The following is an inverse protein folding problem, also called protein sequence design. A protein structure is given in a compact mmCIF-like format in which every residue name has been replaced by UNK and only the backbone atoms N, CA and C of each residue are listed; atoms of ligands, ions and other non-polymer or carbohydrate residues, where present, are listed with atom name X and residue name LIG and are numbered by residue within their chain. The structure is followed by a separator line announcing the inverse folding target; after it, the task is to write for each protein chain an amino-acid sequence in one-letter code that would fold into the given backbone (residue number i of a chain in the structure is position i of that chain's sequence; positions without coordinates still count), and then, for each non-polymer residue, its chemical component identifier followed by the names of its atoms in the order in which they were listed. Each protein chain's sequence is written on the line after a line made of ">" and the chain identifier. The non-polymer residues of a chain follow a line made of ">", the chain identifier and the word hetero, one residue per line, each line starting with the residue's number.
data_IF_746044915757
#
_entry.id   IF_746044915757
#
_cell.length_a   1.000
_cell.length_b   1.000
_cell.length_c   1.000
_cell.angle_alpha   90.00
_cell.angle_beta   90.00
_cell.angle_gamma   90.00
#
_symmetry.space_group_name_H-M   'P 1'
#
loop_
_entity.id
_entity.type
_entity.pdbx_description
1 polymer ?
#
# COMPACT_ATOMS: atom_id res chain seq x y z
N UNK A 1 8.78 -12.23 -0.20
CA UNK A 1 7.46 -12.17 -1.22
C UNK A 1 6.41 -10.45 -0.43
N UNK A 2 6.12 -10.21 -1.77
CA UNK A 2 5.08 -8.93 -0.81
C UNK A 2 3.59 -9.48 -0.51
N UNK A 3 2.72 -8.48 0.27
CA UNK A 3 1.83 -8.59 0.67
C UNK A 3 1.01 -8.01 0.13
N UNK A 4 -0.31 -7.72 -0.74
CA UNK A 4 -1.52 -6.83 -1.31
C UNK A 4 -2.74 -7.65 -0.34
N UNK A 5 -2.93 -6.08 0.23
CA UNK A 5 -4.74 -6.72 0.77
C UNK A 5 -5.68 -5.89 0.21
N UNK A 6 -6.82 -6.27 -0.03
CA UNK A 6 -7.83 -5.01 0.01
C UNK A 6 -8.63 -5.50 0.87
N UNK A 7 -9.23 -4.13 1.39
CA UNK A 7 -9.64 -4.01 2.32
C UNK A 7 -11.19 -3.46 1.77
N UNK A 8 -12.31 -4.56 1.88
CA UNK A 8 -13.81 -3.55 1.69
C UNK A 8 -14.06 -2.84 2.34
N UNK A 9 -15.25 -2.17 1.68
CA UNK A 9 -15.92 -1.27 2.90
C UNK A 9 -16.49 -1.71 3.82
N UNK A 10 -16.98 -2.52 3.87
CA UNK A 10 -18.06 -2.88 5.03
C UNK A 10 -16.81 -3.43 6.42
N UNK A 11 -15.28 -3.53 5.91
CA UNK A 11 -14.13 -3.69 7.04
C UNK A 11 -13.48 -2.78 7.54
N UNK A 12 -13.02 -2.97 8.65
CA UNK A 12 -11.86 -1.93 9.80
C UNK A 12 -11.14 -3.19 9.71
N UNK A 13 -9.84 -2.76 9.66
CA UNK A 13 -8.82 -3.08 9.53
C UNK A 13 -7.70 -2.88 11.21
N UNK A 14 -7.69 -3.75 11.89
CA UNK A 14 -7.02 -3.95 13.45
C UNK A 14 -5.79 -3.22 13.09
N UNK A 15 -5.43 -2.24 14.29
CA UNK A 15 -4.00 -1.01 14.05
C UNK A 15 -2.80 -2.55 14.54
N UNK A 16 -2.90 -3.50 14.98
CA UNK A 16 -2.52 -4.38 15.21
C UNK A 16 -1.61 -5.21 14.12
N UNK A 17 -3.13 -5.22 13.36
CA UNK A 17 -1.95 -6.09 11.74
C UNK A 17 -1.04 -5.37 11.00
N UNK A 18 -0.87 -4.17 11.27
CA UNK A 18 0.07 -3.52 10.76
C UNK A 18 1.60 -3.42 11.35
N UNK A 19 1.39 -3.64 12.64
CA UNK A 19 2.31 -4.09 13.78
C UNK A 19 2.91 -5.21 13.53
N UNK A 20 2.40 -6.80 12.86
CA UNK A 20 2.16 -7.80 12.93
C UNK A 20 2.91 -7.85 11.52
N UNK A 21 2.43 -7.61 10.35
CA UNK A 21 3.20 -7.69 8.95
C UNK A 21 4.51 -6.88 8.85
N UNK A 22 4.53 -5.84 9.16
CA UNK A 22 6.08 -5.37 9.42
C UNK A 22 7.37 -5.81 9.76
N UNK A 23 6.79 -6.76 10.79
CA UNK A 23 7.77 -7.46 10.94
C UNK A 23 8.05 -8.56 9.83
N UNK A 24 8.26 -8.97 9.15
CA UNK A 24 8.07 -9.89 8.11
C UNK A 24 8.36 -8.79 6.42
N UNK A 25 7.34 -7.81 6.20
CA UNK A 25 7.23 -7.25 5.20
C UNK A 25 7.70 -5.59 5.41
N UNK A 26 8.76 -5.40 5.38
CA UNK A 26 9.35 -3.85 6.02
C UNK A 26 9.86 -3.37 4.98
N UNK A 27 10.23 -3.02 3.31
CA UNK A 27 10.92 -2.87 2.27
C UNK A 27 10.04 -1.90 1.67
N UNK A 28 9.05 -1.51 2.64
CA UNK A 28 8.16 -0.21 1.59
C UNK A 28 6.55 -0.55 2.52
N UNK A 29 5.92 0.43 2.17
CA UNK A 29 4.45 0.20 2.74
C UNK A 29 3.72 1.56 1.67
N UNK A 30 2.82 0.78 0.93
CA UNK A 30 1.72 2.13 0.28
C UNK A 30 0.66 1.41 0.20
N UNK A 31 -0.70 2.30 -0.49
CA UNK A 31 -2.00 1.75 -0.36
C UNK A 31 -2.38 3.35 -1.58
N UNK A 32 -3.66 2.72 -2.23
CA UNK A 32 -4.12 3.91 -3.02
C UNK A 32 -5.96 3.21 -2.55
N UNK A 33 -7.00 4.35 -3.48
CA UNK A 33 -8.21 4.26 -2.40
C UNK A 33 -8.80 5.04 -3.74
N UNK A 34 -10.23 5.14 -3.95
CA UNK A 34 -11.17 6.50 -4.87
C UNK A 34 -11.86 7.29 -3.72
N UNK A 35 -11.31 8.50 -3.55
CA UNK A 35 -12.07 8.82 -2.28
C UNK A 35 -13.83 8.94 -3.00
N UNK A 36 -14.80 9.76 -1.81
CA UNK A 36 -15.73 10.34 -2.56
C UNK A 36 -16.11 11.01 -3.60
N UNK A 37 -15.35 11.66 -4.30
CA UNK A 37 -15.53 12.43 -5.27
C UNK A 37 -14.52 11.92 -6.54
N UNK A 38 -14.23 10.59 -6.15
CA UNK A 38 -13.66 9.47 -7.46
C UNK A 38 -12.36 10.11 -7.61
N UNK A 39 -11.46 10.95 -6.82
CA UNK A 39 -10.21 11.14 -7.00
C UNK A 39 -9.02 10.02 -6.44
N UNK A 40 -8.32 9.39 -7.69
CA UNK A 40 -7.50 8.42 -6.97
C UNK A 40 -6.58 9.22 -5.59
N UNK A 41 -6.46 8.25 -5.09
CA UNK A 41 -5.39 8.44 -3.60
C UNK A 41 -4.36 7.70 -3.31
N UNK A 42 -2.96 8.15 -3.73
CA UNK A 42 -2.10 7.16 -2.78
C UNK A 42 -1.45 7.70 -1.79
N UNK A 43 -0.31 6.94 -1.19
CA UNK A 43 0.50 7.33 0.01
C UNK A 43 1.49 5.66 0.19
N UNK A 44 2.59 6.02 -0.27
CA UNK A 44 3.98 5.24 -0.04
C UNK A 44 4.94 5.87 0.42
N UNK A 45 5.77 4.64 1.27
CA UNK A 45 6.77 5.31 1.85
C UNK A 45 7.65 4.37 1.99
N UNK A 46 9.01 4.13 2.29
CA UNK A 46 9.99 3.42 3.09
C UNK A 46 10.03 3.27 4.16
N UNK A 47 9.66 4.34 5.28
CA UNK A 47 9.71 4.48 6.70
C UNK A 47 9.24 2.59 7.22
N UNK A 48 10.29 2.38 8.02
CA UNK A 48 10.05 1.07 8.82
C UNK A 48 8.89 1.13 9.89
N UNK A 49 8.15 2.31 10.33
CA UNK A 49 7.54 2.61 11.31
C UNK A 49 5.97 2.30 10.71
N UNK A 50 5.72 1.21 11.72
CA UNK A 50 4.54 0.33 11.29
C UNK A 50 3.33 1.40 11.95
N UNK A 51 3.65 2.41 12.90
CA UNK A 51 2.54 3.44 13.47
C UNK A 51 2.13 4.47 12.63
N UNK A 52 3.61 4.87 11.78
CA UNK A 52 2.77 5.66 10.86
C UNK A 52 2.20 5.15 9.67
N UNK A 53 2.66 4.09 9.31
CA UNK A 53 1.92 3.64 8.49
C UNK A 53 0.46 3.26 8.60
N UNK A 54 -0.02 3.04 10.09
CA UNK A 54 -1.36 2.60 10.51
C UNK A 54 -2.03 4.39 10.38
N UNK A 55 -1.10 5.50 11.12
CA UNK A 55 -1.86 6.68 11.02
C UNK A 55 -2.04 7.72 9.74
N UNK A 56 -1.67 7.00 8.67
CA UNK A 56 -1.94 7.60 7.26
C UNK A 56 -2.77 6.82 6.92
N UNK A 57 -2.98 5.42 6.96
CA UNK A 57 -4.16 4.76 6.52
C UNK A 57 -5.54 5.53 7.69
N UNK A 58 -5.33 5.84 8.39
CA UNK A 58 -6.65 5.59 9.52
C UNK A 58 -7.78 6.48 9.19
N UNK A 59 -7.25 7.24 7.90
CA UNK A 59 -8.68 8.28 7.65
C UNK A 59 -9.26 7.63 7.06
N UNK A 60 -8.71 6.22 6.44
CA UNK A 60 -9.81 5.95 5.42
C UNK A 60 -10.25 4.07 6.24
N UNK A 61 -10.27 4.00 7.42
CA UNK A 61 -10.17 2.42 7.99
C UNK A 61 -11.37 3.09 8.75
N UNK A 62 -12.74 2.68 7.95
CA UNK A 62 -13.74 2.71 8.09
C UNK A 62 -14.68 2.18 6.93
N UNK A 63 -16.25 2.34 7.27
CA UNK A 63 -16.94 1.68 5.71
C UNK A 63 -17.20 2.33 4.79
N UNK A 64 -16.52 3.69 4.73
CA UNK A 64 -16.73 4.63 2.69
C UNK A 64 -15.85 3.97 1.80
N UNK A 65 -14.80 3.52 2.42
CA UNK A 65 -13.89 3.20 1.53
C UNK A 65 -13.24 1.71 1.05
N UNK A 66 -13.13 1.46 0.08
CA UNK A 66 -12.30 -0.19 -0.77
C UNK A 66 -10.77 0.50 -0.62
N UNK A 67 -9.86 -0.13 0.36
CA UNK A 67 -8.49 0.40 -0.34
C UNK A 67 -7.59 -1.20 -0.89
N UNK A 68 -6.82 -0.49 -1.27
CA UNK A 68 -5.73 -1.90 -1.74
C UNK A 68 -4.28 -1.08 -1.26
N UNK A 69 -3.89 -2.32 -0.42
CA UNK A 69 -2.86 -1.85 0.81
C UNK A 69 -2.11 -3.17 -0.09
N UNK A 70 -0.60 -2.27 -0.08
CA UNK A 70 0.65 -3.44 -0.15
C UNK A 70 1.73 -2.91 0.94
N UNK A 71 2.34 -4.26 1.08
CA UNK A 71 3.84 -4.63 2.36
C UNK A 71 4.47 -5.04 1.54
N UNK A 72 6.07 -4.39 1.01
CA UNK A 72 6.94 -4.76 -0.04
C UNK A 72 7.90 -5.98 0.90
N UNK A 73 8.08 -6.71 0.67
CA UNK A 73 9.35 -7.29 1.18
C UNK A 73 10.34 -7.53 -0.38
N UNK A 74 11.35 -6.96 0.26
CA UNK A 74 12.33 -6.10 -1.36
C UNK A 74 12.92 -7.89 -1.67
N UNK A 75 13.22 -8.58 -3.10
CA UNK A 75 13.41 -9.84 -3.30
C UNK A 75 14.31 -8.87 -4.62
N UNK A 76 14.07 -8.08 -5.11
CA UNK A 76 14.85 -7.17 -6.44
C UNK A 76 14.91 -5.92 -6.12
N UNK A 77 15.64 -4.89 -6.53
CA UNK A 77 15.80 -3.75 -6.69
C UNK A 77 15.87 -3.11 -5.25
N UNK A 78 16.01 -1.96 -4.93
CA UNK A 78 16.45 -1.57 -4.00
C UNK A 78 15.93 -0.87 -3.28
N UNK A 79 15.60 -0.80 -1.71
CA UNK A 79 14.59 -0.11 -1.05
C UNK A 79 14.77 1.24 -1.09
N UNK A 80 14.15 1.57 -2.33
CA UNK A 80 13.61 3.19 -2.25
C UNK A 80 12.08 3.35 -2.69
N UNK A 81 11.54 4.65 -2.35
CA UNK A 81 10.45 5.23 -2.82
C UNK A 81 9.75 4.50 -4.13
N UNK A 82 10.64 4.57 -5.22
CA UNK A 82 10.44 4.67 -6.52
C UNK A 82 9.41 2.92 -6.83
N UNK A 83 10.20 2.15 -6.05
CA UNK A 83 10.39 0.48 -5.99
C UNK A 83 9.07 -0.02 -5.19
N UNK A 84 7.95 1.71 -4.17
CA UNK A 84 7.22 1.14 -3.42
C UNK A 84 6.13 0.77 -4.46
N UNK A 85 4.90 0.35 -3.50
CA UNK A 85 3.49 0.34 -4.37
C UNK A 85 2.62 1.05 -3.86
N UNK A 86 2.07 1.82 -4.75
CA UNK A 86 1.30 1.87 -6.08
C UNK A 86 2.46 2.22 -6.56
N UNK A 87 2.20 1.93 -7.74
CA UNK A 87 3.20 2.52 -9.03
C UNK A 87 1.84 2.97 -9.81
N UNK A 88 2.36 4.36 -10.00
CA UNK A 88 1.45 5.14 -11.07
C UNK A 88 1.75 5.02 -12.58
N UNK A 89 1.20 4.22 -13.09
CA UNK A 89 1.08 3.93 -14.76
C UNK A 89 1.00 4.94 -15.67
N UNK A 90 -0.27 5.63 -15.37
CA UNK A 90 -0.83 6.98 -16.50
C UNK A 90 -1.12 7.58 -15.03
N UNK A 91 -0.40 9.04 -15.37
CA UNK A 91 -0.39 10.46 -14.56
C UNK A 91 -1.64 10.55 -13.73
N UNK A 92 -1.99 9.88 -12.84
CA UNK A 92 -3.15 10.58 -12.36
C UNK A 92 -4.45 9.85 -12.47
N UNK A 93 -4.43 8.75 -13.31
CA UNK A 93 -5.62 8.11 -13.71
C UNK A 93 -5.47 6.57 -13.64
N UNK A 94 -4.27 5.89 -13.78
CA UNK A 94 -3.96 4.60 -13.27
C UNK A 94 -2.77 4.09 -12.64
N UNK A 95 -3.52 3.60 -11.52
CA UNK A 95 -2.40 2.71 -10.79
C UNK A 95 -2.39 1.25 -10.78
N UNK A 96 -0.79 0.90 -10.04
CA UNK A 96 -1.29 -0.47 -9.86
C UNK A 96 -0.33 -1.31 -8.98
N UNK A 97 -0.50 -2.07 -8.95
CA UNK A 97 -0.23 -3.03 -7.68
C UNK A 97 0.29 -4.34 -7.81
N UNK A 98 1.30 -5.09 -8.02
CA UNK A 98 1.44 -6.52 -8.53
C UNK A 98 2.11 -7.42 -6.88
N UNK A 99 2.25 -8.83 -6.99
CA UNK A 99 2.54 -9.70 -6.01
C UNK A 99 4.05 -10.65 -7.02
N UNK A 100 5.72 -10.19 -6.33
CA UNK A 100 6.42 -10.99 -7.13
C UNK A 100 6.91 -10.05 -8.08
N UNK A 101 7.83 -10.17 -9.30
CA UNK A 101 8.56 -9.21 -10.17
C UNK A 101 7.93 -9.50 -11.71
N UNK A 102 7.60 -8.23 -12.22
CA UNK A 102 6.94 -8.12 -13.64
C UNK A 102 8.20 -7.62 -14.44
N UNK A 103 8.45 -8.74 -15.38
CA UNK A 103 9.36 -8.23 -16.34
C UNK A 103 9.41 -6.79 -17.17
N UNK A 104 9.85 -6.08 -17.27
CA UNK A 104 10.00 -4.63 -18.46
C UNK A 104 9.23 -3.43 -17.31
N UNK A 105 8.29 -4.10 -16.27
CA UNK A 105 8.17 -2.38 -15.44
C UNK A 105 8.73 -2.18 -14.61
N UNK A 106 10.31 -2.60 -14.16
CA UNK A 106 10.94 -1.95 -13.35
C UNK A 106 12.13 -1.39 -14.14
#
# INVERSE_FOLDING_TARGET
>A
MCLILLKPKSVILPKKLFKNVIEKNKNGFGFMLLDKQKNIITYKTISKNWEEHYDAFAPYNNNDYEVGIHWRLKTQGDEILENTHPFEVKKDEIYMMHNGTISGLQ
#
